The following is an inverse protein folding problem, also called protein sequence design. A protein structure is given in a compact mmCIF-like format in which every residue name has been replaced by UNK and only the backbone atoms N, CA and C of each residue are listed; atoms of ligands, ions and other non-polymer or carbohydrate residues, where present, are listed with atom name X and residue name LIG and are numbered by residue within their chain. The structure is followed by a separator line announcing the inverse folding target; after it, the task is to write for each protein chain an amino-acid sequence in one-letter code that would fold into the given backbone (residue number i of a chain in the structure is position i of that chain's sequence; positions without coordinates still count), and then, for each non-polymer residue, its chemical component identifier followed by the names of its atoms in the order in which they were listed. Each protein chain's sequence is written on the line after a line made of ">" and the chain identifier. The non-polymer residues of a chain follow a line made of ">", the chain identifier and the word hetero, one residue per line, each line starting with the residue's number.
data_IF_268135498872
#
_entry.id   IF_268135498872
#
_cell.length_a   1.000
_cell.length_b   1.000
_cell.length_c   1.000
_cell.angle_alpha   90.00
_cell.angle_beta   90.00
_cell.angle_gamma   90.00
#
_symmetry.space_group_name_H-M   'P 1'
#
loop_
_entity.id
_entity.type
_entity.pdbx_description
1 polymer ?
#
# COMPACT_ATOMS: atom_id res chain seq x y z
N UNK A 1 -3.01 12.98 -18.35
CA UNK A 1 -3.12 14.21 -18.15
C UNK A 1 -4.54 13.87 -18.58
N UNK A 2 -5.01 13.26 -19.22
CA UNK A 2 -7.01 13.13 -19.86
C UNK A 2 -7.19 13.02 -17.97
N UNK A 3 -6.63 12.80 -16.95
CA UNK A 3 -7.68 12.47 -15.60
C UNK A 3 -7.56 14.14 -15.35
N UNK A 4 -6.88 15.64 -14.98
CA UNK A 4 -7.05 16.67 -14.93
C UNK A 4 -7.91 16.82 -14.99
N UNK A 5 -8.76 17.37 -15.85
CA UNK A 5 -9.93 18.15 -16.51
C UNK A 5 -10.86 17.45 -15.19
N UNK A 6 -10.80 16.09 -14.29
CA UNK A 6 -11.82 15.83 -13.77
C UNK A 6 -11.36 15.48 -12.17
N UNK A 7 -10.34 16.49 -11.90
CA UNK A 7 -10.16 16.20 -10.52
C UNK A 7 -10.01 17.74 -9.73
N UNK A 8 -10.16 18.09 -8.43
CA UNK A 8 -9.72 18.93 -7.80
C UNK A 8 -8.46 19.70 -7.70
N UNK A 9 -7.16 18.51 -6.95
CA UNK A 9 -6.16 18.64 -6.76
C UNK A 9 -5.33 17.73 -7.52
N UNK A 10 -4.35 18.01 -8.30
CA UNK A 10 -3.15 16.56 -8.62
C UNK A 10 -1.99 16.40 -8.10
N UNK A 11 -1.91 15.13 -7.32
CA UNK A 11 -0.18 14.97 -6.63
C UNK A 11 0.59 13.76 -7.62
N UNK A 12 1.55 14.50 -8.16
CA UNK A 12 2.19 13.41 -8.90
C UNK A 12 3.20 12.97 -7.82
N UNK A 13 3.88 11.82 -7.71
CA UNK A 13 4.61 10.76 -7.10
C UNK A 13 5.66 10.25 -7.85
N UNK A 14 7.03 10.23 -7.58
CA UNK A 14 7.99 9.71 -8.54
C UNK A 14 8.87 9.15 -7.34
N UNK A 15 9.77 8.64 -7.37
CA UNK A 15 10.83 8.27 -7.45
C UNK A 15 12.59 8.65 -7.86
N UNK A 16 13.79 9.27 -6.90
CA UNK A 16 14.52 9.51 -7.38
C UNK A 16 15.25 9.67 -8.54
N UNK A 17 15.10 8.23 -9.08
CA UNK A 17 15.49 7.46 -10.27
C UNK A 17 15.00 8.32 -11.66
N UNK A 18 13.69 8.88 -11.16
CA UNK A 18 13.24 9.44 -12.30
C UNK A 18 13.53 11.06 -12.29
N UNK A 19 14.10 11.65 -11.60
CA UNK A 19 14.48 13.04 -10.72
C UNK A 19 15.83 13.52 -11.68
N UNK A 20 16.72 12.64 -12.88
CA UNK A 20 17.49 13.41 -13.43
C UNK A 20 17.36 14.24 -14.22
N UNK A 21 17.68 15.36 -14.60
CA UNK A 21 17.52 16.61 -15.27
C UNK A 21 16.93 16.05 -16.75
N UNK A 22 18.23 15.05 -17.23
CA UNK A 22 18.03 14.97 -18.77
C UNK A 22 16.41 14.45 -18.72
N UNK A 23 15.56 13.55 -17.98
CA UNK A 23 14.48 12.86 -17.97
C UNK A 23 13.51 13.70 -17.63
N UNK A 24 13.39 14.71 -16.74
CA UNK A 24 12.67 15.79 -16.40
C UNK A 24 11.67 16.30 -17.63
N UNK A 25 12.34 16.61 -18.54
CA UNK A 25 11.97 17.54 -19.54
C UNK A 25 10.91 16.00 -20.16
N UNK A 26 10.64 15.14 -20.33
CA UNK A 26 10.16 14.17 -20.66
C UNK A 26 9.15 14.05 -19.93
N UNK A 27 8.79 14.51 -18.61
CA UNK A 27 7.72 14.07 -17.57
C UNK A 27 6.62 15.47 -17.58
N UNK A 28 5.61 15.17 -18.89
CA UNK A 28 4.39 16.29 -19.19
C UNK A 28 3.76 16.44 -17.50
N UNK A 29 3.84 15.44 -16.67
CA UNK A 29 2.94 15.27 -15.85
C UNK A 29 3.19 16.15 -14.31
N UNK A 30 4.26 16.76 -15.13
CA UNK A 30 5.17 18.10 -13.52
C UNK A 30 4.47 18.87 -14.08
N UNK A 31 3.74 19.23 -15.60
CA UNK A 31 3.05 20.89 -15.73
C UNK A 31 1.72 20.88 -15.19
N UNK A 32 1.10 19.72 -15.11
CA UNK A 32 0.14 19.58 -14.33
C UNK A 32 -0.20 19.39 -13.22
N UNK A 33 0.78 19.09 -12.32
CA UNK A 33 1.01 18.46 -10.67
C UNK A 33 0.20 19.55 -10.37
N UNK A 34 -0.29 19.88 -9.11
CA UNK A 34 -0.58 20.60 -8.18
C UNK A 34 0.72 20.89 -7.01
N UNK A 35 0.96 19.12 -6.92
CA UNK A 35 2.22 18.67 -5.68
C UNK A 35 2.94 17.75 -6.52
N UNK A 36 4.23 17.96 -6.01
CA UNK A 36 4.91 16.70 -6.40
C UNK A 36 5.73 16.05 -5.38
N UNK A 37 5.55 14.80 -4.82
CA UNK A 37 6.44 13.74 -4.04
C UNK A 37 7.05 12.96 -4.32
N UNK A 38 8.64 13.26 -4.00
CA UNK A 38 9.65 12.45 -4.70
C UNK A 38 9.71 11.34 -3.25
N UNK A 39 9.16 10.46 -3.79
CA UNK A 39 8.88 9.09 -2.89
C UNK A 39 10.27 7.93 -2.66
N UNK A 40 10.73 6.94 -1.41
CA UNK A 40 11.61 6.64 -1.36
C UNK A 40 13.09 7.78 -0.92
N UNK A 41 13.17 8.40 -0.60
CA UNK A 41 13.93 9.66 -0.36
C UNK A 41 14.84 8.72 0.65
N UNK A 42 15.00 8.26 1.35
CA UNK A 42 16.39 7.60 1.57
C UNK A 42 16.98 6.91 0.29
N UNK A 43 16.93 6.66 -0.45
CA UNK A 43 17.88 6.20 -1.84
C UNK A 43 18.46 7.17 -2.22
N UNK A 44 19.85 6.94 -2.77
CA UNK A 44 21.10 7.95 -3.21
C UNK A 44 20.52 8.89 -4.37
N UNK A 45 20.63 10.12 -4.09
CA UNK A 45 20.70 10.85 -5.03
C UNK A 45 18.69 12.00 -5.03
N UNK A 46 18.42 10.87 -3.87
CA UNK A 46 17.18 12.04 -3.69
C UNK A 46 17.03 13.27 -3.47
N UNK A 47 18.27 14.05 -2.50
CA UNK A 47 18.35 15.12 -2.83
C UNK A 47 18.61 16.01 -3.84
N UNK A 48 19.39 15.36 -4.97
CA UNK A 48 19.62 16.23 -6.03
C UNK A 48 18.57 15.95 -7.03
N UNK A 49 17.64 14.70 -7.18
CA UNK A 49 16.55 14.77 -7.38
C UNK A 49 15.43 15.64 -6.70
N UNK A 50 15.49 16.36 -5.68
CA UNK A 50 14.29 17.16 -5.24
C UNK A 50 15.00 18.40 -5.90
N UNK A 51 16.05 19.04 -5.47
CA UNK A 51 16.53 20.12 -5.82
C UNK A 51 16.44 20.38 -7.91
N UNK A 52 16.47 18.83 -8.63
CA UNK A 52 16.54 19.36 -10.00
C UNK A 52 15.09 19.44 -10.64
N UNK A 53 13.98 18.66 -9.96
CA UNK A 53 12.17 18.45 -9.92
C UNK A 53 11.74 20.01 -9.59
N UNK A 54 12.43 20.44 -8.68
CA UNK A 54 12.35 22.16 -7.61
C UNK A 54 12.46 22.90 -9.00
N UNK A 55 13.39 23.10 -9.54
CA UNK A 55 13.56 24.16 -10.79
C UNK A 55 13.48 23.58 -12.00
N UNK A 56 12.39 21.94 -12.14
CA UNK A 56 11.74 21.93 -13.47
C UNK A 56 10.61 22.50 -13.22
N UNK A 57 9.99 22.51 -11.89
CA UNK A 57 8.67 23.00 -11.61
C UNK A 57 8.28 24.65 -11.73
N UNK A 58 9.89 24.92 -11.18
CA UNK A 58 9.73 26.29 -11.14
C UNK A 58 9.86 27.41 -12.68
N UNK A 59 10.66 26.22 -13.44
CA UNK A 59 10.39 26.95 -14.92
C UNK A 59 8.96 26.81 -15.59
N UNK A 60 8.58 25.11 -15.22
CA UNK A 60 7.21 25.06 -16.41
C UNK A 60 6.16 25.53 -15.89
N UNK A 61 6.32 26.69 -14.35
CA UNK A 61 5.27 27.36 -13.86
C UNK A 61 5.91 28.85 -14.05
N UNK A 62 6.83 29.33 -14.95
CA UNK A 62 7.26 30.42 -14.87
C UNK A 62 7.33 30.99 -13.94
N UNK A 63 7.99 30.34 -12.31
CA UNK A 63 7.76 31.21 -10.94
C UNK A 63 9.23 31.91 -10.64
N UNK A 64 9.94 32.30 -11.50
CA UNK A 64 11.08 33.20 -11.35
C UNK A 64 11.39 33.87 -10.50
N UNK A 65 10.40 34.86 -10.07
CA UNK A 65 10.38 35.24 -8.93
C UNK A 65 10.05 34.76 -7.58
N UNK A 66 10.11 33.77 -7.58
CA UNK A 66 10.39 33.12 -6.25
C UNK A 66 10.94 31.77 -6.18
N UNK A 67 12.45 31.32 -5.31
CA UNK A 67 13.26 30.51 -4.59
C UNK A 67 12.54 28.94 -5.59
N UNK A 68 13.14 28.19 -5.91
CA UNK A 68 13.32 26.86 -6.72
C UNK A 68 12.54 26.00 -5.46
N UNK A 69 13.22 26.13 -3.74
CA UNK A 69 13.02 25.12 -3.27
C UNK A 69 11.59 25.82 -2.20
N UNK A 70 11.67 26.68 -2.71
CA UNK A 70 9.43 27.47 -2.24
C UNK A 70 8.71 26.52 -3.13
N UNK A 71 8.66 25.86 -4.16
CA UNK A 71 8.01 24.85 -5.47
C UNK A 71 7.60 23.95 -4.52
N UNK A 72 5.97 23.79 -4.80
CA UNK A 72 5.12 22.53 -3.82
C UNK A 72 5.90 20.99 -4.25
N UNK A 73 7.15 20.96 -4.14
CA UNK A 73 7.99 19.53 -4.51
C UNK A 73 8.55 19.08 -2.75
N UNK A 74 7.96 17.65 -2.34
CA UNK A 74 8.24 17.36 -0.82
C UNK A 74 9.13 15.82 -1.46
N UNK A 75 10.10 15.73 -0.50
CA UNK A 75 10.75 14.30 -0.34
C UNK A 75 10.20 13.50 0.95
N UNK A 76 9.54 12.43 0.00
CA UNK A 76 8.54 11.49 1.18
C UNK A 76 9.56 10.21 1.43
N UNK A 77 9.17 9.27 2.56
CA UNK A 77 9.45 8.21 2.70
C UNK A 77 7.67 7.44 3.44
N UNK A 78 7.06 7.68 2.45
CA UNK A 78 6.13 6.80 2.76
C UNK A 78 6.35 5.21 3.54
N UNK A 79 7.25 4.74 3.57
CA UNK A 79 7.32 3.20 3.70
C UNK A 79 8.19 3.37 5.36
N UNK A 80 8.57 5.00 6.31
CA UNK A 80 8.48 5.06 7.25
C UNK A 80 7.31 5.60 7.97
N UNK A 81 6.84 4.90 9.29
CA UNK A 81 6.05 5.51 10.04
C UNK A 81 6.18 7.23 10.56
N UNK A 82 5.62 8.18 10.62
CA UNK A 82 5.62 9.53 11.03
C UNK A 82 6.86 9.98 10.36
N UNK A 83 6.84 10.14 8.97
CA UNK A 83 7.82 10.64 8.53
C UNK A 83 7.37 12.38 7.90
N UNK A 84 8.59 13.03 8.37
CA UNK A 84 8.34 14.93 8.50
C UNK A 84 8.13 15.53 6.71
N UNK A 85 8.73 14.15 6.05
CA UNK A 85 8.34 14.90 4.94
C UNK A 85 6.49 14.56 4.25
N UNK A 86 6.34 13.06 4.55
CA UNK A 86 4.95 13.13 4.58
C UNK A 86 4.11 14.07 5.21
N UNK A 87 3.98 14.61 6.11
CA UNK A 87 3.47 15.41 6.83
C UNK A 87 3.45 17.08 6.44
N UNK A 88 4.61 16.77 6.47
CA UNK A 88 4.98 18.53 5.42
C UNK A 88 3.89 18.41 4.13
N UNK A 89 4.44 17.58 2.86
CA UNK A 89 3.07 17.21 2.21
C UNK A 89 1.68 17.48 2.69
N UNK A 90 1.69 16.45 3.72
CA UNK A 90 -0.18 16.66 4.17
C UNK A 90 -0.60 18.14 4.48
N UNK A 91 0.62 19.26 5.66
CA UNK A 91 0.23 20.61 5.80
C UNK A 91 0.22 21.41 4.66
N UNK A 92 0.77 21.03 3.83
CA UNK A 92 0.76 21.90 2.30
C UNK A 92 -0.72 21.55 1.15
N UNK A 93 -0.88 20.26 1.64
CA UNK A 93 -2.21 20.20 0.78
C UNK A 93 -3.51 19.98 1.33
N UNK A 94 -3.79 20.38 2.91
CA UNK A 94 -4.56 20.60 3.64
C UNK A 94 -5.11 22.15 3.48
N UNK A 95 -4.22 23.51 3.15
CA UNK A 95 -5.09 24.60 2.74
C UNK A 95 -5.63 24.78 1.39
N UNK A 96 -5.00 24.25 0.52
CA UNK A 96 -5.74 23.92 -1.26
C UNK A 96 -6.70 23.46 -0.85
N UNK A 97 -7.13 22.13 -0.25
CA UNK A 97 -8.34 21.27 -0.28
C UNK A 97 -9.04 21.88 0.37
N UNK A 98 -9.20 22.82 1.82
CA UNK A 98 -9.97 22.96 2.37
C UNK A 98 -10.34 24.37 1.57
N UNK A 99 -9.94 25.20 1.01
CA UNK A 99 -10.14 25.86 -0.39
C UNK A 99 -11.37 25.85 -1.32
N UNK A 100 -11.00 24.32 -1.49
CA UNK A 100 -12.26 23.30 -2.63
C UNK A 100 -13.15 22.72 -2.05
N UNK A 101 -13.01 23.08 -0.35
CA UNK A 101 -14.83 23.17 0.25
C UNK A 101 -14.30 21.72 1.04
N UNK A 102 -12.89 21.58 1.20
CA UNK A 102 -13.00 20.37 2.27
C UNK A 102 -13.14 21.03 4.09
N UNK A 103 -13.82 19.77 4.79
CA UNK A 103 -13.79 20.79 6.56
C UNK A 103 -13.64 20.02 6.85
N UNK A 104 -11.82 20.31 6.93
CA UNK A 104 -11.23 19.99 7.94
C UNK A 104 -10.80 20.23 9.74
N UNK A 105 -11.20 19.16 10.61
CA UNK A 105 -10.46 20.23 11.64
C UNK A 105 -9.07 20.25 11.71
N UNK A 106 -8.61 21.12 12.96
CA UNK A 106 -7.06 21.50 13.00
C UNK A 106 -6.64 20.46 13.41
N UNK A 107 -5.50 19.44 12.82
CA UNK A 107 -4.74 18.26 12.86
C UNK A 107 -3.81 18.86 13.97
N UNK A 108 -3.60 18.13 14.98
CA UNK A 108 -2.53 17.65 15.86
C UNK A 108 -1.45 17.08 15.55
N UNK A 109 -1.02 17.06 14.44
CA UNK A 109 0.31 16.85 13.73
C UNK A 109 1.14 18.49 14.44
N UNK A 110 2.33 18.67 14.95
CA UNK A 110 3.40 19.41 14.76
C UNK A 110 3.49 19.94 13.22
N UNK A 111 3.78 21.28 13.67
CA UNK A 111 4.23 21.82 12.41
C UNK A 111 4.73 21.46 11.54
N UNK A 112 5.63 21.41 10.54
CA UNK A 112 6.84 20.81 10.11
C UNK A 112 7.18 21.78 9.39
N UNK A 113 8.72 22.08 9.23
CA UNK A 113 8.65 23.43 8.11
C UNK A 113 9.94 22.85 7.05
N UNK A 114 10.36 21.54 7.23
CA UNK A 114 11.36 21.36 5.98
C UNK A 114 10.38 20.31 5.47
N UNK A 115 10.52 20.30 3.93
CA UNK A 115 9.70 20.34 2.64
C UNK A 115 10.25 18.63 2.43
N UNK A 116 10.92 17.90 3.00
CA UNK A 116 12.16 16.74 2.85
C UNK A 116 12.04 15.73 4.07
N UNK A 117 11.92 14.42 4.18
CA UNK A 117 12.41 13.72 5.45
C UNK A 117 13.55 14.07 5.76
N UNK A 118 13.16 13.88 7.36
CA UNK A 118 14.40 14.23 7.84
C UNK A 118 15.12 12.54 8.63
N UNK A 119 16.32 12.69 8.93
CA UNK A 119 16.95 11.38 9.34
C UNK A 119 16.72 10.93 10.49
N UNK A 120 15.37 12.10 11.65
CA UNK A 120 14.98 11.90 12.68
C UNK A 120 14.94 10.63 13.23
N UNK A 121 14.68 10.25 14.44
CA UNK A 121 14.80 9.60 15.55
C UNK A 121 13.17 8.65 14.66
N UNK A 122 13.54 7.28 14.52
CA UNK A 122 12.54 6.55 14.14
C UNK A 122 11.51 6.14 15.31
N UNK A 123 10.59 6.19 16.13
CA UNK A 123 9.28 6.13 16.58
C UNK A 123 9.28 4.43 16.92
N UNK A 124 9.47 3.87 15.34
CA UNK A 124 9.10 2.28 15.25
C UNK A 124 10.80 1.95 14.96
N UNK A 125 11.74 0.65 15.90
CA UNK A 125 12.77 0.36 15.08
C UNK A 125 12.70 0.02 13.99
N UNK A 126 13.60 -0.25 13.09
CA UNK A 126 13.77 -0.79 11.96
C UNK A 126 13.79 -2.36 12.22
N UNK A 127 13.60 -3.03 12.96
CA UNK A 127 13.41 -4.35 13.00
C UNK A 127 11.81 -4.60 13.12
N UNK A 128 10.91 -3.72 13.75
CA UNK A 128 9.88 -3.49 14.18
C UNK A 128 8.88 -3.15 12.82
N UNK A 129 9.39 -2.54 11.68
CA UNK A 129 8.46 -1.66 10.72
C UNK A 129 7.45 -2.33 9.94
N UNK A 130 7.71 -4.05 9.94
CA UNK A 130 6.85 -4.62 9.18
C UNK A 130 5.91 -5.46 10.23
N UNK A 131 6.15 -5.27 11.74
CA UNK A 131 5.31 -5.82 12.67
C UNK A 131 4.20 -5.89 12.72
N UNK A 132 3.41 -4.58 12.47
CA UNK A 132 1.95 -4.80 12.21
C UNK A 132 1.30 -5.65 11.16
N UNK A 133 2.02 -5.14 9.51
CA UNK A 133 1.86 -6.04 8.44
C UNK A 133 2.40 -7.50 8.55
N UNK A 134 3.40 -7.99 9.22
CA UNK A 134 3.47 -9.55 9.46
C UNK A 134 2.43 -10.00 10.65
N UNK A 135 1.68 -9.67 11.26
CA UNK A 135 0.72 -10.04 12.53
C UNK A 135 -0.95 -10.07 11.42
N UNK A 136 -0.99 -8.95 10.46
CA UNK A 136 -1.99 -8.78 9.81
C UNK A 136 -1.96 -9.88 9.16
N UNK A 137 -1.07 -10.73 8.09
CA UNK A 137 -0.68 -11.68 7.01
C UNK A 137 -0.62 -12.59 7.71
N UNK A 138 -0.19 -13.09 9.16
CA UNK A 138 -0.47 -14.45 10.10
C UNK A 138 -1.74 -14.62 10.38
N UNK A 139 -2.67 -13.10 10.56
CA UNK A 139 -4.00 -13.25 10.99
C UNK A 139 -4.91 -14.00 9.62
N UNK A 140 -4.34 -12.98 8.90
CA UNK A 140 -5.21 -13.21 7.15
C UNK A 140 -5.44 -14.95 7.02
N UNK A 141 -3.88 -15.43 7.17
CA UNK A 141 -3.35 -16.65 6.51
C UNK A 141 -4.32 -17.75 7.49
N UNK A 142 -3.84 -17.43 8.51
CA UNK A 142 -4.90 -18.53 9.12
C UNK A 142 -6.44 -18.99 9.13
N UNK A 143 -7.31 -17.98 8.89
CA UNK A 143 -8.87 -17.76 8.60
C UNK A 143 -8.45 -18.05 7.37
N UNK A 144 -7.99 -17.91 5.76
CA UNK A 144 -7.79 -18.34 5.12
C UNK A 144 -7.85 -19.98 4.73
N UNK A 145 -7.00 -20.47 5.61
CA UNK A 145 -6.39 -21.80 5.69
C UNK A 145 -7.58 -22.58 6.60
N UNK A 146 -8.21 -21.87 7.75
CA UNK A 146 -9.31 -22.25 8.47
C UNK A 146 -10.77 -22.61 7.94
N UNK A 147 -10.97 -21.64 6.94
CA UNK A 147 -12.01 -21.55 6.09
C UNK A 147 -11.40 -23.00 5.15
N UNK A 148 -10.53 -22.98 4.14
CA UNK A 148 -10.05 -24.05 3.19
C UNK A 148 -10.05 -25.27 4.20
N UNK A 149 -9.52 -25.67 5.31
CA UNK A 149 -9.58 -27.29 6.23
C UNK A 149 -10.99 -27.40 6.37
N UNK A 150 -11.88 -26.10 6.71
CA UNK A 150 -13.31 -26.50 7.12
C UNK A 150 -14.22 -27.39 5.79
N UNK A 151 -14.17 -26.24 4.98
CA UNK A 151 -14.51 -26.50 3.37
C UNK A 151 -14.30 -28.41 2.94
N UNK A 152 -13.22 -28.41 2.75
CA UNK A 152 -12.68 -30.08 2.92
C UNK A 152 -13.02 -31.04 3.68
N UNK A 153 -13.19 -30.69 5.15
CA UNK A 153 -13.98 -31.81 6.52
C UNK A 153 -15.68 -31.40 6.00
N UNK A 154 -16.43 -30.56 5.53
CA UNK A 154 -17.78 -30.72 4.76
C UNK A 154 -17.74 -31.56 3.83
N UNK A 155 -16.64 -30.88 2.90
CA UNK A 155 -16.76 -31.94 1.64
C UNK A 155 -16.81 -33.55 1.72
N UNK A 156 -15.71 -33.76 2.75
CA UNK A 156 -15.40 -35.38 3.23
C UNK A 156 -16.90 -36.09 3.83
N UNK A 157 -17.29 -35.22 4.91
CA UNK A 157 -18.73 -34.99 5.61
C UNK A 157 -19.76 -36.32 4.54
N UNK A 158 -20.22 -34.77 3.58
CA UNK A 158 -21.00 -35.13 2.36
C UNK A 158 -20.62 -36.44 1.69
N UNK A 159 -19.48 -36.13 1.00
CA UNK A 159 -19.51 -37.95 0.94
C UNK A 159 -19.61 -39.00 1.79
N UNK A 160 -19.22 -39.21 3.02
CA UNK A 160 -19.73 -40.25 4.01
C UNK A 160 -20.94 -40.68 3.73
N UNK A 161 -21.63 -39.37 4.18
CA UNK A 161 -23.32 -39.52 3.95
C UNK A 161 -23.47 -40.01 2.73
N UNK A 162 -22.94 -39.56 1.56
CA UNK A 162 -23.48 -40.14 0.44
C UNK A 162 -23.21 -41.51 -0.05
N UNK A 163 -21.84 -42.09 0.77
CA UNK A 163 -21.53 -43.37 0.52
C UNK A 163 -22.57 -44.04 1.47
N UNK A 164 -23.04 -43.90 2.47
CA UNK A 164 -24.03 -44.65 3.40
C UNK A 164 -24.82 -44.94 2.94
N UNK A 165 -25.66 -43.74 2.27
CA UNK A 165 -27.26 -43.78 1.31
C UNK A 165 -26.99 -44.92 0.52
N UNK A 166 -25.46 -44.88 -0.76
CA UNK A 166 -25.84 -45.64 -1.51
C UNK A 166 -25.26 -47.59 -1.11
N UNK A 167 -25.16 -47.57 -0.07
CA UNK A 167 -24.65 -48.63 1.28
C UNK A 167 -26.31 -49.27 1.23
N UNK A 168 -27.39 -48.11 2.20
CA UNK A 168 -28.49 -48.58 2.38
C UNK A 168 -29.57 -48.82 1.13
N UNK A 169 -29.11 -48.31 -0.01
CA UNK A 169 -29.78 -48.69 -1.56
C UNK A 169 -29.07 -49.91 -1.65
N UNK A 170 -28.48 -50.57 -1.53
CA UNK A 170 -27.43 -51.80 -1.75
C UNK A 170 -26.82 -51.68 -3.17
N UNK A 171 -25.84 -50.20 -3.44
CA UNK A 171 -25.15 -49.89 -4.57
C UNK A 171 -23.87 -50.02 -4.00
N UNK A 172 -22.69 -50.38 -5.00
CA UNK A 172 -21.90 -50.47 -4.73
C UNK A 172 -20.87 -48.90 -4.36
N UNK A 173 -19.88 -49.22 -3.91
CA UNK A 173 -19.48 -47.38 -2.91
C UNK A 173 -18.12 -47.37 -3.32
N UNK A 174 -17.94 -48.20 -3.78
CA UNK A 174 -16.53 -47.87 -3.55
C UNK A 174 -15.85 -46.66 -4.58
N UNK A 175 -16.13 -45.73 -5.20
CA UNK A 175 -15.48 -44.85 -5.76
C UNK A 175 -15.97 -43.52 -4.32
N UNK A 176 -16.90 -43.86 -3.43
CA UNK A 176 -16.96 -42.56 -2.66
C UNK A 176 -15.46 -42.98 -1.83
N UNK A 177 -15.14 -44.00 -1.21
CA UNK A 177 -13.74 -44.35 -0.79
C UNK A 177 -12.14 -43.99 -1.45
N UNK A 178 -12.55 -43.84 -2.56
CA UNK A 178 -11.10 -42.95 -3.17
C UNK A 178 -11.30 -41.64 -3.43
N UNK A 179 -12.58 -40.91 -3.17
CA UNK A 179 -12.63 -39.68 -2.90
C UNK A 179 -12.69 -39.27 -1.28
N UNK A 180 -13.16 -40.00 -0.90
CA UNK A 180 -13.09 -39.95 1.21
C UNK A 180 -11.43 -39.77 1.62
N UNK A 181 -10.41 -40.80 0.69
CA UNK A 181 -9.29 -41.01 0.54
C UNK A 181 -8.89 -39.86 0.24
N UNK A 182 -8.62 -38.91 -1.16
CA UNK A 182 -8.17 -37.91 -1.34
C UNK A 182 -8.55 -36.67 -0.83
N UNK A 183 -9.78 -36.40 0.20
CA UNK A 183 -10.43 -35.53 0.98
C UNK A 183 -9.37 -35.88 2.29
N UNK A 184 -9.35 -36.78 2.85
CA UNK A 184 -8.25 -37.05 4.10
C UNK A 184 -6.96 -36.78 3.82
N UNK A 185 -6.20 -36.78 2.80
CA UNK A 185 -4.86 -36.41 2.22
C UNK A 185 -5.08 -34.86 1.72
N UNK A 186 -5.72 -34.33 1.75
CA UNK A 186 -6.28 -32.18 1.81
C UNK A 186 -6.18 -31.84 2.94
N UNK A 187 -6.19 -32.85 3.98
CA UNK A 187 -6.81 -32.21 5.75
C UNK A 187 -5.10 -32.26 6.19
N UNK A 188 -5.30 -30.99 6.83
CA UNK A 188 -3.56 -31.21 7.88
C UNK A 188 -3.60 -31.88 8.82
N UNK A 189 -2.78 -32.05 9.77
CA UNK A 189 -2.64 -33.29 11.01
C UNK A 189 -3.40 -32.68 12.32
N UNK A 190 -4.01 -31.19 11.96
CA UNK A 190 -4.38 -30.67 12.93
C UNK A 190 -6.05 -30.52 12.68
N UNK A 191 -6.39 -30.35 11.66
CA UNK A 191 -7.65 -30.64 10.98
C UNK A 191 -8.20 -32.28 11.43
N UNK A 192 -6.80 -33.34 10.81
CA UNK A 192 -7.43 -34.72 10.95
C UNK A 192 -7.95 -34.96 12.48
N UNK A 193 -7.31 -34.43 13.83
CA UNK A 193 -7.16 -34.39 15.13
C UNK A 193 -8.62 -34.03 15.45
N UNK A 194 -8.98 -32.80 15.27
CA UNK A 194 -10.16 -32.50 15.21
C UNK A 194 -11.53 -33.25 14.62
N UNK A 195 -10.96 -34.07 13.68
CA UNK A 195 -12.65 -34.78 13.52
C UNK A 195 -12.52 -35.84 13.78
N UNK A 196 -11.52 -36.97 13.97
CA UNK A 196 -11.71 -37.80 15.30
C UNK A 196 -12.38 -37.93 16.60
#
# INVERSE_FOLDING_TARGET
>A
AAIVPHVDASLYVMTPEFGAASQLEKIDMLDFADFVAINKFDRKGAADALRDVAKQVQRNRQAFDRPADEMPVFGTMAARFNDDGVTALYQALLPKLNALGLKSAAGRLPRVTAKQSSRGRAIVPAERVRYLADIAESVRGYHRHTLEQSRIARERQSLRTAKALFEDCGKEAKPFDELIAWKDGQLDPRAKKLLE
#
